data_IF_301869437317
#
_entry.id   IF_301869437317
#
_cell.length_a   1.000
_cell.length_b   1.000
_cell.length_c   1.000
_cell.angle_alpha   90.00
_cell.angle_beta   90.00
_cell.angle_gamma   90.00
#
_symmetry.space_group_name_H-M   'P 1'
#
loop_
_entity.id
_entity.type
_entity.pdbx_description
1 polymer ?
#
# COMPACT_ATOMS: atom_id res chain seq x y z
N UNK A 1 -10.44 3.48 18.01
CA UNK A 1 -9.42 3.53 17.87
C UNK A 1 -9.49 1.85 18.02
N UNK A 2 -9.43 1.38 16.73
CA UNK A 2 -9.30 -0.31 16.76
C UNK A 2 -7.85 -0.97 17.64
N UNK A 3 -7.93 -1.35 18.80
CA UNK A 3 -6.90 -2.41 19.70
C UNK A 3 -6.45 -3.43 18.25
N UNK A 4 -4.79 -2.74 18.16
CA UNK A 4 -4.13 -3.95 17.59
C UNK A 4 -3.95 -5.11 18.30
N UNK A 5 -4.87 -6.40 17.91
CA UNK A 5 -4.74 -7.42 18.78
C UNK A 5 -3.05 -8.35 18.22
N UNK A 6 -2.80 -8.99 19.16
CA UNK A 6 -1.35 -9.62 19.49
C UNK A 6 -0.91 -10.20 17.85
N UNK A 7 -1.89 -10.80 17.39
CA UNK A 7 -1.31 -11.37 15.66
C UNK A 7 -1.66 -10.45 14.68
N UNK A 8 -2.24 -9.33 14.93
CA UNK A 8 -2.26 -8.65 14.04
C UNK A 8 -0.81 -7.73 14.30
N UNK A 9 -0.06 -7.04 15.63
CA UNK A 9 1.23 -6.42 15.98
C UNK A 9 2.00 -7.89 15.59
N UNK A 10 1.90 -9.23 15.73
CA UNK A 10 3.09 -9.79 14.85
C UNK A 10 3.52 -9.84 13.73
N UNK A 11 2.12 -9.96 12.59
CA UNK A 11 2.34 -9.77 11.41
C UNK A 11 2.41 -8.39 10.97
N UNK A 12 2.33 -7.36 11.67
CA UNK A 12 3.13 -5.78 11.13
C UNK A 12 3.87 -6.11 11.39
N UNK A 13 4.77 -6.09 12.15
CA UNK A 13 5.88 -6.09 12.93
C UNK A 13 6.95 -7.06 12.07
N UNK A 14 6.66 -7.81 11.24
CA UNK A 14 7.40 -8.46 10.28
C UNK A 14 7.63 -8.30 9.58
N UNK A 15 6.69 -6.89 8.70
CA UNK A 15 6.76 -5.85 7.15
C UNK A 15 8.14 -5.12 7.26
N UNK A 16 8.72 -5.46 6.30
CA UNK A 16 10.21 -5.13 5.13
C UNK A 16 9.52 -4.22 4.08
N UNK A 17 8.88 -4.43 3.18
CA UNK A 17 7.94 -3.88 2.34
C UNK A 17 6.56 -3.76 1.75
N UNK A 18 6.20 -2.72 2.44
CA UNK A 18 4.55 -2.37 1.78
C UNK A 18 4.03 -2.59 0.25
N UNK A 19 3.53 -3.30 0.00
CA UNK A 19 3.16 -3.09 -1.36
C UNK A 19 1.35 -2.54 -1.57
N UNK A 20 0.89 -1.89 -2.58
CA UNK A 20 0.44 -0.94 -2.89
C UNK A 20 -1.08 -1.35 -4.38
N UNK A 21 -1.79 -1.52 -4.50
CA UNK A 21 -2.56 -1.35 -5.62
C UNK A 21 -2.86 0.37 -5.30
N UNK A 22 -3.43 0.95 -6.58
CA UNK A 22 -3.56 2.30 -6.81
C UNK A 22 -4.64 2.34 -7.39
N UNK A 23 -5.73 2.00 -7.99
CA UNK A 23 -6.86 2.21 -8.39
C UNK A 23 -7.62 1.53 -7.23
N UNK A 24 -8.63 2.10 -6.10
CA UNK A 24 -9.18 1.73 -5.01
C UNK A 24 -8.16 1.89 -3.70
N UNK A 25 -7.45 2.15 -3.80
CA UNK A 25 -6.11 1.92 -2.75
C UNK A 25 -5.30 3.58 -2.76
N UNK A 26 -4.63 3.67 -3.30
CA UNK A 26 -3.54 4.83 -3.26
C UNK A 26 -4.77 6.01 -4.07
N UNK A 27 -5.90 5.89 -5.02
CA UNK A 27 -6.69 6.78 -5.17
C UNK A 27 -8.18 6.51 -4.72
N UNK A 28 -9.16 6.78 -4.81
CA UNK A 28 -10.77 6.45 -5.00
C UNK A 28 -11.48 5.79 -5.86
N UNK A 29 -10.83 4.92 -6.36
CA UNK A 29 -10.94 3.82 -7.65
C UNK A 29 -11.57 5.01 -9.36
N UNK A 30 -11.92 5.77 -9.05
CA UNK A 30 -12.92 6.62 -9.80
C UNK A 30 -11.97 7.20 -11.17
N UNK A 31 -12.04 7.10 -12.30
CA UNK A 31 -12.17 7.44 -13.29
C UNK A 31 -11.66 8.85 -14.02
N UNK A 32 -11.30 9.77 -13.71
CA UNK A 32 -11.37 11.18 -13.99
C UNK A 32 -10.76 11.11 -15.52
N UNK A 33 -11.64 11.73 -16.67
CA UNK A 33 -10.92 12.49 -18.03
C UNK A 33 -11.17 13.80 -18.02
N UNK A 34 -10.30 14.70 -19.15
CA UNK A 34 -10.92 16.01 -19.22
C UNK A 34 -11.02 15.81 -20.90
N UNK A 35 -11.98 16.82 -21.14
CA UNK A 35 -12.28 17.07 -22.25
C UNK A 35 -11.60 16.45 -23.72
N UNK A 36 -9.81 16.00 -23.53
CA UNK A 36 -9.26 15.70 -24.40
C UNK A 36 -8.88 14.14 -24.33
N UNK A 37 -9.99 13.79 -23.50
CA UNK A 37 -9.66 12.54 -22.93
C UNK A 37 -8.77 11.61 -22.23
N UNK A 38 -7.52 12.66 -21.57
CA UNK A 38 -6.91 12.49 -20.91
C UNK A 38 -7.09 12.03 -19.13
N UNK A 39 -6.59 11.08 -18.99
CA UNK A 39 -6.75 10.61 -17.42
C UNK A 39 -6.29 11.30 -16.23
N UNK A 40 -7.11 11.30 -15.70
CA UNK A 40 -6.26 12.30 -14.26
C UNK A 40 -6.16 11.24 -12.72
N UNK A 41 -5.77 11.48 -11.79
CA UNK A 41 -5.45 10.70 -10.63
C UNK A 41 -5.24 11.62 -9.49
N UNK A 42 -6.37 11.10 -8.40
CA UNK A 42 -6.21 11.97 -7.19
C UNK A 42 -5.73 11.54 -6.44
N UNK A 43 -4.54 11.84 -5.28
CA UNK A 43 -3.96 10.93 -4.49
C UNK A 43 -3.81 11.73 -3.24
N UNK A 44 -4.03 11.17 -2.46
CA UNK A 44 -4.13 11.64 -0.48
C UNK A 44 -2.53 12.19 -0.76
N UNK A 45 -2.00 13.50 -0.09
CA UNK A 45 -0.85 13.75 0.53
C UNK A 45 -0.55 12.88 2.14
N UNK A 46 -1.64 12.85 2.89
CA UNK A 46 -1.19 12.26 3.93
C UNK A 46 -0.56 10.70 3.75
N UNK A 47 -1.53 10.14 2.58
CA UNK A 47 -0.82 8.58 2.50
C UNK A 47 0.16 8.26 2.46
N UNK A 48 0.86 9.60 1.03
CA UNK A 48 2.51 9.88 0.51
C UNK A 48 3.68 10.30 1.40
N UNK A 49 2.61 11.09 2.82
CA UNK A 49 3.76 11.31 3.69
C UNK A 49 3.76 9.91 4.74
N UNK A 50 2.92 9.05 4.59
CA UNK A 50 3.03 7.39 5.48
C UNK A 50 4.04 6.93 4.71
N UNK A 51 4.17 6.96 3.34
CA UNK A 51 4.72 6.20 2.22
C UNK A 51 6.85 6.63 2.92
N UNK A 52 6.35 8.09 2.83
CA UNK A 52 7.90 8.22 2.86
C UNK A 52 8.19 8.42 4.81
N UNK A 53 7.45 8.32 5.56
CA UNK A 53 7.69 8.06 6.65
C UNK A 53 8.14 6.25 7.14
N UNK A 54 7.68 5.47 6.45
CA UNK A 54 8.18 3.64 6.13
C UNK A 54 9.74 3.67 5.69
N UNK A 55 9.99 4.09 4.86
CA UNK A 55 11.09 4.57 3.84
C UNK A 55 12.23 5.50 4.96
N UNK A 56 11.66 6.09 5.37
CA UNK A 56 12.95 6.79 6.45
C UNK A 56 13.36 5.94 7.70
N UNK A 57 12.71 4.48 7.99
CA UNK A 57 13.01 3.27 9.12
C UNK A 57 13.18 2.64 7.77
N UNK A 58 13.71 2.33 6.71
CA UNK A 58 14.06 1.24 5.96
C UNK A 58 12.94 0.35 5.68
N UNK A 59 11.41 0.67 5.68
CA UNK A 59 10.89 -0.17 5.00
C UNK A 59 10.87 0.26 3.36
N UNK A 60 10.51 -0.72 2.51
CA UNK A 60 10.57 -0.27 1.03
C UNK A 60 8.60 -0.61 0.41
N UNK A 61 8.71 0.30 0.07
CA UNK A 61 7.77 0.51 -0.98
C UNK A 61 7.42 -0.27 -2.18
N UNK A 62 6.49 -0.75 -2.37
CA UNK A 62 6.00 -1.27 -3.86
C UNK A 62 4.95 -0.71 -4.24
N UNK A 63 4.46 -0.72 -5.98
CA UNK A 63 3.13 -0.20 -6.49
C UNK A 63 2.90 -1.40 -7.49
N UNK A 64 1.73 -2.18 -7.55
CA UNK A 64 1.42 -3.55 -8.38
C UNK A 64 -0.06 -2.81 -8.96
N UNK A 65 -0.05 -2.24 -10.24
CA UNK A 65 -1.28 -1.87 -10.86
C UNK A 65 -1.47 -2.47 -11.83
N UNK A 66 -2.93 -2.79 -12.42
CA UNK A 66 -3.36 -3.35 -13.64
C UNK A 66 -3.14 -2.39 -15.09
N UNK A 67 -3.60 -0.99 -14.70
CA UNK A 67 -3.59 -0.55 -15.01
C UNK A 67 -2.20 0.73 -15.74
N UNK A 68 -2.35 0.87 -16.75
CA UNK A 68 -1.13 2.20 -17.34
C UNK A 68 -1.12 3.52 -17.53
N UNK A 69 -0.64 4.27 -16.22
CA UNK A 69 -0.78 5.92 -16.14
C UNK A 69 0.31 6.68 -16.05
N UNK A 70 0.80 7.91 -16.75
CA UNK A 70 1.42 8.73 -16.62
C UNK A 70 1.82 9.42 -15.17
N UNK A 71 0.09 10.05 -14.75
CA UNK A 71 0.36 10.04 -13.26
C UNK A 71 0.43 9.75 -12.10
N UNK A 72 0.76 8.20 -12.51
CA UNK A 72 1.12 6.91 -11.42
C UNK A 72 2.66 6.99 -11.11
N UNK A 73 3.31 7.01 -12.48
CA UNK A 73 4.73 7.08 -12.87
C UNK A 73 5.33 8.33 -12.13
N UNK A 74 4.89 9.37 -12.68
CA UNK A 74 5.02 10.46 -11.68
C UNK A 74 5.26 10.76 -10.18
N UNK A 75 3.61 10.20 -9.89
CA UNK A 75 3.69 10.48 -8.30
C UNK A 75 4.24 9.53 -7.38
N UNK A 76 4.53 7.98 -8.39
CA UNK A 76 5.41 7.22 -7.47
C UNK A 76 6.66 7.87 -7.66
N UNK A 77 7.51 8.37 -8.94
CA UNK A 77 9.01 9.00 -8.69
C UNK A 77 8.72 10.10 -7.75
N UNK A 78 8.06 11.27 -7.49
CA UNK A 78 7.84 12.33 -6.61
C UNK A 78 8.09 11.26 -5.11
N UNK A 79 7.49 10.41 -4.71
CA UNK A 79 7.31 9.73 -3.42
C UNK A 79 8.79 8.81 -3.47
N UNK A 80 10.10 8.54 -4.60
CA UNK A 80 10.97 7.50 -4.17
C UNK A 80 10.61 6.55 -4.35
N UNK A 81 9.63 5.66 -5.01
CA UNK A 81 9.04 4.28 -4.72
C UNK A 81 10.05 3.66 -6.42
N UNK A 82 10.79 2.66 -5.81
CA UNK A 82 12.09 2.17 -6.90
C UNK A 82 11.20 0.80 -7.71
N UNK A 83 10.29 -0.03 -7.30
CA UNK A 83 9.29 -0.92 -7.67
C UNK A 83 7.95 -0.06 -7.87
N UNK A 84 7.89 -0.16 -9.48
CA UNK A 84 6.72 -0.08 -10.00
C UNK A 84 6.13 -0.84 -11.35
N UNK A 85 5.29 -1.70 -10.66
CA UNK A 85 4.82 -2.50 -11.85
C UNK A 85 3.09 -1.92 -12.51
N UNK A 86 3.18 -1.40 -13.18
CA UNK A 86 2.28 -1.31 -14.17
C UNK A 86 1.42 -1.62 -15.34
N UNK A 87 0.30 -2.08 -15.46
CA UNK A 87 -0.35 -2.92 -17.03
C UNK A 87 0.40 -4.21 -16.41
N UNK A 88 -0.17 -4.66 -14.87
CA UNK A 88 -0.23 -5.80 -14.60
C UNK A 88 -1.81 -6.42 -14.17
N UNK A 89 -2.08 -6.61 -15.12
CA UNK A 89 -3.54 -7.62 -14.92
C UNK A 89 -3.27 -8.65 -14.01
N UNK A 90 -2.12 -9.75 -14.24
CA UNK A 90 -1.77 -10.76 -13.39
C UNK A 90 -0.76 -10.25 -12.83
N UNK A 91 -1.07 -9.78 -11.38
CA UNK A 91 -0.60 -8.79 -10.43
C UNK A 91 -0.02 -10.19 -9.60
N UNK A 92 -0.20 -11.30 -9.60
CA UNK A 92 0.90 -12.11 -8.99
C UNK A 92 1.78 -12.94 -9.64
N UNK A 93 1.86 -12.60 -11.09
CA UNK A 93 3.10 -12.88 -11.74
C UNK A 93 4.31 -11.39 -11.26
N UNK A 94 3.99 -10.27 -11.52
CA UNK A 94 4.29 -9.26 -11.17
C UNK A 94 5.02 -9.29 -9.35
N UNK A 95 3.91 -9.50 -8.86
CA UNK A 95 4.53 -9.85 -7.05
C UNK A 95 5.43 -11.04 -6.41
N UNK A 96 5.71 -12.10 -8.02
CA UNK A 96 6.99 -13.61 -7.92
C UNK A 96 8.00 -12.88 -8.60
N UNK A 97 8.13 -11.73 -9.42
CA UNK A 97 9.05 -11.03 -9.93
C UNK A 97 9.69 -10.33 -8.68
N UNK A 98 8.71 -9.72 -8.32
CA UNK A 98 9.51 -8.56 -7.04
C UNK A 98 9.97 -9.10 -5.88
N UNK A 99 9.69 -10.67 -5.70
CA UNK A 99 10.04 -11.09 -4.46
C UNK A 99 11.75 -11.65 -4.96
N UNK A 100 11.28 -11.87 -6.11
CA UNK A 100 13.11 -12.50 -7.12
C UNK A 100 13.64 -11.29 -6.57
N UNK A 101 13.67 -9.65 -7.30
CA UNK A 101 14.54 -8.64 -7.64
C UNK A 101 14.94 -8.27 -5.67
N UNK A 102 13.97 -8.38 -4.76
CA UNK A 102 14.13 -7.78 -3.25
C UNK A 102 15.04 -8.84 -2.81
N UNK A 103 14.82 -10.46 -2.94
CA UNK A 103 15.07 -11.56 -2.23
C UNK A 103 14.34 -11.63 -0.52
N UNK A 104 12.50 -10.70 -0.75
CA UNK A 104 12.08 -10.97 0.46
C UNK A 104 11.47 -11.83 0.24
N UNK A 105 10.84 -12.46 1.71
CA UNK A 105 9.83 -14.06 1.61
C UNK A 105 8.15 -13.03 1.31
N UNK A 106 7.47 -13.19 0.99
CA UNK A 106 5.97 -13.43 0.90
C UNK A 106 5.79 -12.90 2.40
N UNK A 107 6.56 -13.74 3.38
CA UNK A 107 5.83 -13.14 5.15
C UNK A 107 6.13 -11.66 5.15
N UNK A 108 7.23 -11.01 4.21
CA UNK A 108 8.01 -9.62 4.75
C UNK A 108 6.81 -8.85 4.56
N UNK A 109 5.94 -9.26 3.61
CA UNK A 109 5.51 -8.34 2.89
C UNK A 109 3.85 -8.38 3.21
N UNK A 110 3.40 -6.73 3.56
CA UNK A 110 2.13 -5.92 3.82
C UNK A 110 1.68 -5.90 1.88
N UNK A 111 0.66 -6.75 1.71
CA UNK A 111 -0.25 -6.13 0.61
C UNK A 111 -1.38 -5.06 0.71
N UNK A 112 -1.95 -4.35 0.31
CA UNK A 112 -3.19 -3.59 0.31
C UNK A 112 -3.79 -3.36 -1.23
N UNK A 113 -4.93 -4.43 -0.88
CA UNK A 113 -6.07 -4.40 -2.32
C UNK A 113 -7.33 -3.89 -1.92
N UNK A 114 -8.27 -3.78 -3.06
CA UNK A 114 -9.44 -3.25 -2.96
C UNK A 114 -10.60 -4.24 -3.69
N UNK A 115 -9.59 -5.04 -4.94
CA UNK A 115 -10.58 -5.74 -5.87
C UNK A 115 -9.94 -7.04 -6.15
N UNK A 116 -11.15 -7.88 -6.52
CA UNK A 116 -10.76 -9.50 -7.10
C UNK A 116 -9.39 -9.80 -7.62
N UNK A 117 -8.84 -8.68 -8.52
CA UNK A 117 -7.64 -9.19 -8.95
C UNK A 117 -6.67 -8.91 -8.45
N UNK A 118 -6.71 -8.77 -7.05
CA UNK A 118 -5.82 -8.21 -5.78
C UNK A 118 -5.30 -9.80 -5.24
N UNK A 119 -6.74 -10.51 -4.94
CA UNK A 119 -6.83 -12.23 -4.30
C UNK A 119 -5.91 -12.76 -4.24
N UNK A 120 -5.05 -13.09 -5.83
CA UNK A 120 -3.83 -13.90 -6.02
C UNK A 120 -2.47 -13.43 -4.84
N UNK A 121 -2.70 -12.06 -5.03
CA UNK A 121 -1.56 -11.44 -4.04
C UNK A 121 -2.00 -11.77 -2.49
N UNK A 122 -2.92 -11.51 -2.10
CA UNK A 122 -3.73 -10.75 -1.23
C UNK A 122 -3.36 -12.20 -0.23
N UNK A 123 -3.73 -13.47 -0.17
CA UNK A 123 -3.88 -14.60 0.22
C UNK A 123 -2.73 -15.21 0.32
N UNK A 124 -1.26 -14.87 -0.15
CA UNK A 124 -0.20 -15.09 -0.26
C UNK A 124 0.68 -14.66 1.08
N UNK A 125 0.91 -12.75 1.15
CA UNK A 125 1.58 -12.34 1.97
C UNK A 125 1.11 -12.32 3.55
N UNK A 126 2.20 -11.91 4.20
CA UNK A 126 2.38 -11.85 5.83
C UNK A 126 1.44 -11.16 6.52
N UNK A 127 0.64 -10.04 6.10
CA UNK A 127 -0.02 -8.92 6.31
C UNK A 127 -0.95 -8.67 5.01
N UNK A 128 -2.29 -9.29 4.95
CA UNK A 128 -2.97 -8.52 3.71
C UNK A 128 -3.73 -7.69 4.50
N UNK A 129 -4.36 -6.46 3.69
CA UNK A 129 -4.87 -5.50 3.97
C UNK A 129 -5.62 -5.41 2.72
N UNK A 130 -7.36 -4.95 3.67
CA UNK A 130 -8.29 -4.18 2.32
C UNK A 130 -8.48 -2.70 3.20
N UNK A 131 -8.92 -2.25 1.85
CA UNK A 131 -9.37 -0.67 2.63
C UNK A 131 -10.75 -0.94 2.78
N UNK A 132 -11.48 0.01 3.97
CA UNK A 132 -12.76 0.39 3.88
C UNK A 132 -13.76 -0.47 2.89
N UNK A 133 -13.78 0.13 2.14
CA UNK A 133 -14.92 0.60 0.90
C UNK A 133 -14.47 -0.69 -0.67
N UNK A 134 -13.70 -1.75 -0.14
CA UNK A 134 -12.87 -2.74 -0.65
C UNK A 134 -14.12 -4.02 -1.39
N UNK A 135 -14.17 -4.34 -2.48
CA UNK A 135 -14.97 -5.40 -2.40
C UNK A 135 -15.31 -6.66 -1.80
N UNK A 136 -16.20 -7.16 -0.65
CA UNK A 136 -16.19 -8.00 0.19
C UNK A 136 -16.16 -8.97 0.52
N UNK A 137 -15.77 -9.57 -0.92
CA UNK A 137 -14.74 -10.95 -0.86
C UNK A 137 -13.07 -10.48 -0.57
N UNK A 138 -12.86 -9.61 -0.68
CA UNK A 138 -11.21 -8.83 -0.46
C UNK A 138 -11.12 -8.79 0.83
N UNK A 139 -11.99 -8.35 1.24
CA UNK A 139 -12.31 -8.02 2.68
C UNK A 139 -12.37 -9.52 3.75
N UNK A 140 -12.96 -10.49 3.52
CA UNK A 140 -12.59 -11.41 3.83
C UNK A 140 -12.07 -12.28 4.01
N UNK A 141 -10.75 -12.09 3.03
CA UNK A 141 -9.00 -12.66 3.06
C UNK A 141 -8.38 -11.84 3.67
N UNK A 142 -8.63 -10.30 3.98
CA UNK A 142 -7.67 -9.17 4.90
C UNK A 142 -7.59 -9.89 6.25
N UNK A 143 -6.50 -9.92 6.54
CA UNK A 143 -6.08 -9.97 8.03
C UNK A 143 -6.52 -8.37 8.67
N UNK A 144 -6.60 -7.07 8.06
CA UNK A 144 -6.50 -6.14 8.67
C UNK A 144 -7.51 -5.43 7.63
N UNK A 145 -8.69 -5.04 8.42
CA UNK A 145 -9.50 -3.69 7.00
C UNK A 145 -9.29 -2.12 7.75
N UNK A 146 -8.88 -1.01 6.91
CA UNK A 146 -8.59 -0.19 7.33
C UNK A 146 -10.03 0.73 7.87
N UNK A 147 -10.11 1.89 8.85
CA UNK A 147 -11.02 2.34 8.63
C UNK A 147 -11.91 3.50 7.61
N UNK A 148 -11.21 3.65 6.98
CA UNK A 148 -10.65 4.94 5.78
C UNK A 148 -11.23 4.21 4.67
N UNK A 149 -11.82 4.98 3.42
CA UNK A 149 -11.38 4.36 2.11
C UNK A 149 -10.19 4.57 1.41
N UNK A 150 -9.99 3.78 0.42
CA UNK A 150 -9.20 4.13 -0.84
C UNK A 150 -9.08 5.73 -1.35
N UNK A 151 -7.90 6.37 -1.05
CA UNK A 151 -7.53 7.67 -1.83
C UNK A 151 -8.17 8.37 -0.29
N UNK A 152 -8.35 7.74 0.65
CA UNK A 152 -8.84 8.95 1.75
C UNK A 152 -8.04 8.95 2.75
N UNK A 153 -6.80 8.38 2.83
CA UNK A 153 -6.31 8.05 3.89
C UNK A 153 -5.84 6.63 4.36
N UNK A 154 -6.35 5.90 3.95
CA UNK A 154 -6.50 4.44 4.26
C UNK A 154 -4.94 3.89 4.16
N UNK A 155 -4.40 4.54 3.06
CA UNK A 155 -2.51 3.86 2.95
C UNK A 155 -1.62 4.89 4.54
N UNK A 156 -2.15 5.80 5.09
CA UNK A 156 -1.75 6.55 6.30
C UNK A 156 -1.96 5.49 7.24
N UNK A 157 -3.52 5.26 7.48
CA UNK A 157 -3.70 4.18 8.19
C UNK A 157 -2.70 3.08 8.65
N UNK A 158 -2.50 2.41 7.11
CA UNK A 158 -1.44 1.59 7.02
C UNK A 158 -0.24 1.30 7.15
N UNK A 159 0.35 2.83 6.92
CA UNK A 159 1.77 2.98 7.41
C UNK A 159 1.76 3.34 8.83
N UNK A 160 0.85 3.94 9.18
CA UNK A 160 0.67 4.22 11.05
C UNK A 160 0.62 2.44 11.85
N UNK A 161 -0.08 1.77 11.20
CA UNK A 161 -0.14 0.34 11.82
C UNK A 161 1.56 -0.15 12.31
N UNK A 162 1.96 -0.41 10.70
CA UNK A 162 3.08 -0.85 10.44
C UNK A 162 4.33 -0.21 11.56
N UNK A 163 4.10 1.18 11.73
CA UNK A 163 5.52 1.94 12.49
C UNK A 163 4.88 1.72 13.94
N UNK A 164 4.00 1.54 14.36
CA UNK A 164 3.51 1.16 15.82
C UNK A 164 3.68 -0.15 16.00
N UNK A 165 3.44 -1.20 15.13
CA UNK A 165 3.86 -2.53 15.30
C UNK A 165 5.52 -2.60 15.81
N UNK A 166 6.12 -1.57 15.16
CA UNK A 166 7.63 -1.78 15.11
C UNK A 166 8.19 -0.83 15.82
N UNK A 167 7.03 -0.31 17.01
CA UNK A 167 7.63 0.78 17.91
C UNK A 167 8.91 2.16 17.32
N UNK A 168 8.59 2.38 15.91
CA UNK A 168 9.10 3.35 15.06
C UNK A 168 8.43 5.08 14.98
N UNK A 169 7.21 4.65 15.60
CA UNK A 169 6.11 6.06 15.90
C UNK A 169 7.29 7.14 16.03
N UNK A 170 7.88 7.06 17.30
CA UNK A 170 9.01 7.99 18.00
C UNK A 170 9.59 8.67 17.07
N UNK A 171 10.19 7.22 16.44
CA UNK A 171 12.01 8.06 15.58
C UNK A 171 11.19 8.77 14.42
N UNK A 172 10.28 8.73 13.76
CA UNK A 172 9.62 9.79 12.84
C UNK A 172 9.01 11.10 13.28
N UNK A 173 8.46 10.82 14.59
CA UNK A 173 7.91 12.20 15.32
C UNK A 173 8.96 13.01 15.61
N UNK A 174 10.46 12.64 15.76
CA UNK A 174 12.12 13.04 16.24
C UNK A 174 12.38 13.60 15.26
N UNK A 175 12.20 12.78 13.93
CA UNK A 175 13.10 13.52 13.00
C UNK A 175 12.09 14.50 12.25
N UNK A 176 10.89 14.69 12.52
CA UNK A 176 10.01 15.76 12.00
C UNK A 176 10.02 17.06 12.60
N UNK A 177 10.11 16.59 14.22
CA UNK A 177 10.43 18.04 15.20
C UNK A 177 12.28 18.50 14.70
N UNK A 178 12.90 17.79 14.60
CA UNK A 178 14.15 18.13 14.39
C UNK A 178 14.63 18.86 12.86
N UNK A 179 13.52 18.89 11.86
CA UNK A 179 13.78 19.64 10.69
C UNK A 179 13.56 21.07 10.72
#
# INVERSE_FOLDING_TARGET
MHTMDAALRERASNVRMLVLDVDGVLTDGKLYFDHAGNEMKAFNTRDGMGMKSLQAVGIEIAVITGRKSEAVAQRMAQLGVQHVYQGREDKLTAFMHLLETTGLQAQQICFAGDDWIDLPVLIRVGLAVSVADAEERVKEQAHWITSRNGGDGAVREICNLILTAQDKDQTILDKILAS
#
